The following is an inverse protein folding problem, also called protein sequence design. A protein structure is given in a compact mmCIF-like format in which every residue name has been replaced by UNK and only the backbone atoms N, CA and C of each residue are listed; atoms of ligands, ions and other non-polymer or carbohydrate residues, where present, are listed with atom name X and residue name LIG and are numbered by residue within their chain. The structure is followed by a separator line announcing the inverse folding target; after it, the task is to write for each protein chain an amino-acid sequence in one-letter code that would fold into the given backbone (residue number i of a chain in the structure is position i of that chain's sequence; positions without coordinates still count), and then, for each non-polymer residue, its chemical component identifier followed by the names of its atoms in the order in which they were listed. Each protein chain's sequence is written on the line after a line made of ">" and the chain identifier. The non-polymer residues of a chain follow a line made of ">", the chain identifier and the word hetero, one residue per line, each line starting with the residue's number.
data_IF_434631310155
#
_entry.id   IF_434631310155
#
_cell.length_a   1.000
_cell.length_b   1.000
_cell.length_c   1.000
_cell.angle_alpha   90.00
_cell.angle_beta   90.00
_cell.angle_gamma   90.00
#
_symmetry.space_group_name_H-M   'P 1'
#
loop_
_entity.id
_entity.type
_entity.pdbx_description
1 polymer ?
#
# COMPACT_ATOMS: atom_id res chain seq x y z
N UNK A 1 15.67 5.64 -3.35
CA UNK A 1 15.11 6.75 -4.49
C UNK A 1 13.42 6.81 -3.61
N UNK A 2 13.25 6.35 -2.74
CA UNK A 2 11.74 6.31 -1.72
C UNK A 2 12.09 7.01 -0.71
N UNK A 3 13.44 6.40 -0.24
CA UNK A 3 13.40 7.03 1.24
C UNK A 3 13.55 8.89 0.95
N UNK A 4 14.20 9.37 0.02
CA UNK A 4 14.53 10.93 -0.34
C UNK A 4 13.13 11.64 0.26
N UNK A 5 12.15 10.97 -0.58
CA UNK A 5 10.54 11.64 -1.01
C UNK A 5 10.11 11.53 0.15
N UNK A 6 10.06 10.40 0.91
CA UNK A 6 9.35 10.05 1.95
C UNK A 6 10.31 11.53 2.91
N UNK A 7 11.77 11.37 3.38
CA UNK A 7 12.30 12.45 4.44
C UNK A 7 11.92 13.81 3.83
N UNK A 8 11.69 14.44 2.48
CA UNK A 8 10.88 15.64 2.19
C UNK A 8 9.47 15.88 2.67
N UNK A 9 8.78 14.56 2.30
CA UNK A 9 7.14 14.84 3.15
C UNK A 9 6.83 14.51 4.42
N UNK A 10 7.49 14.29 4.91
CA UNK A 10 7.69 13.85 6.58
C UNK A 10 8.08 15.61 7.40
N UNK A 11 9.30 16.06 6.43
CA UNK A 11 9.76 17.62 6.85
C UNK A 11 8.68 18.66 6.92
N UNK A 12 7.71 18.28 4.87
CA UNK A 12 6.71 19.40 4.76
C UNK A 12 5.42 18.95 5.82
N UNK A 13 4.94 17.96 6.53
CA UNK A 13 3.83 17.95 7.26
C UNK A 13 4.38 18.25 8.91
N UNK A 14 5.64 18.79 8.86
CA UNK A 14 6.38 18.98 10.27
C UNK A 14 5.48 18.36 11.25
N UNK A 15 6.17 16.93 10.47
CA UNK A 15 5.77 15.56 11.82
C UNK A 15 6.76 14.99 11.80
N UNK A 16 7.69 14.73 13.39
CA UNK A 16 8.65 14.36 13.35
C UNK A 16 8.56 13.14 13.64
N UNK A 17 7.36 11.97 13.65
CA UNK A 17 7.53 10.65 14.23
C UNK A 17 6.99 10.06 12.67
N UNK A 18 6.80 10.62 11.47
CA UNK A 18 6.57 10.10 10.33
C UNK A 18 4.94 9.73 10.44
N UNK A 19 4.61 8.17 9.49
CA UNK A 19 3.49 7.32 9.63
C UNK A 19 3.44 6.81 10.78
N UNK A 20 2.17 7.08 11.65
CA UNK A 20 2.01 5.95 12.50
C UNK A 20 2.02 4.62 12.10
N UNK A 21 2.09 4.16 10.78
CA UNK A 21 1.57 2.65 10.24
C UNK A 21 3.27 1.83 9.92
N UNK A 22 4.63 3.21 9.96
CA UNK A 22 5.97 2.44 9.51
C UNK A 22 6.64 3.14 10.78
N UNK A 23 8.08 2.12 10.73
CA UNK A 23 9.24 2.37 11.50
C UNK A 23 10.24 2.51 10.61
N UNK A 24 10.41 4.02 9.58
CA UNK A 24 11.53 4.00 8.49
C UNK A 24 10.89 2.80 6.87
N UNK A 25 11.76 1.62 7.48
CA UNK A 25 11.31 0.85 6.04
C UNK A 25 10.40 -0.34 6.36
N UNK A 26 10.61 -0.56 8.22
CA UNK A 26 9.57 -1.53 8.52
C UNK A 26 7.94 -1.18 9.19
N UNK A 27 7.01 -2.36 9.12
CA UNK A 27 5.83 -1.62 9.75
C UNK A 27 6.01 -1.45 11.23
N UNK A 28 5.19 -0.20 11.94
CA UNK A 28 5.67 0.49 13.37
C UNK A 28 4.71 -1.39 14.37
N UNK A 29 4.93 -0.73 15.29
CA UNK A 29 4.53 -1.86 16.50
C UNK A 29 3.35 -1.38 16.25
N UNK A 30 2.59 -0.61 16.28
CA UNK A 30 1.44 -0.29 15.99
C UNK A 30 0.23 -1.11 14.86
N UNK A 31 1.03 -1.01 13.48
CA UNK A 31 0.69 -1.39 11.95
C UNK A 31 0.55 -2.96 12.65
N UNK A 32 1.56 -3.48 13.31
CA UNK A 32 1.92 -4.88 13.74
C UNK A 32 0.71 -5.37 14.44
N UNK A 33 0.81 -4.44 15.39
CA UNK A 33 -0.44 -4.95 16.69
C UNK A 33 -1.95 -5.06 15.87
N UNK A 34 -2.09 -3.84 14.78
CA UNK A 34 -3.49 -3.75 14.11
C UNK A 34 -3.97 -5.29 12.94
N UNK A 35 -2.76 -5.58 12.54
CA UNK A 35 -2.97 -6.78 11.42
C UNK A 35 -2.59 -7.73 12.59
N UNK A 36 -2.65 -8.25 13.61
CA UNK A 36 -2.75 -9.16 14.24
C UNK A 36 -3.62 -9.23 15.31
N UNK A 37 -4.51 -7.78 15.70
CA UNK A 37 -5.63 -8.13 16.53
C UNK A 37 -6.93 -7.66 15.26
N UNK A 38 -6.95 -7.13 14.70
CA UNK A 38 -8.05 -6.98 14.03
C UNK A 38 -7.85 -7.27 12.41
N UNK A 39 -9.11 -7.79 12.03
CA UNK A 39 -9.60 -8.48 11.08
C UNK A 39 -9.67 -7.41 9.82
N UNK A 40 -10.33 -6.30 10.57
CA UNK A 40 -10.76 -5.09 9.51
C UNK A 40 -10.55 -3.73 10.16
N UNK A 41 -10.16 -2.52 8.92
CA UNK A 41 -9.63 -1.25 9.97
C UNK A 41 -10.03 -0.42 9.06
N UNK A 42 -10.83 0.63 9.36
CA UNK A 42 -11.12 1.59 8.57
C UNK A 42 -10.49 3.55 9.30
N UNK A 43 -10.79 4.54 8.34
CA UNK A 43 -10.79 5.68 9.27
C UNK A 43 -11.87 5.58 9.97
N UNK A 44 -13.18 5.03 9.56
CA UNK A 44 -14.47 5.40 10.33
C UNK A 44 -15.22 4.52 9.75
N UNK A 45 -16.45 4.32 11.12
CA UNK A 45 -17.18 3.31 10.76
C UNK A 45 -18.17 2.98 10.26
N UNK A 46 -18.73 4.55 9.13
CA UNK A 46 -19.21 4.83 8.11
C UNK A 46 -18.62 4.26 7.14
N UNK A 47 -17.41 4.27 6.98
CA UNK A 47 -17.07 3.74 5.44
C UNK A 47 -17.82 2.38 5.18
N UNK A 48 -18.48 1.09 6.48
CA UNK A 48 -18.79 0.03 5.75
C UNK A 48 -20.09 0.42 5.55
N UNK A 49 -20.72 1.49 5.29
CA UNK A 49 -22.10 1.86 4.56
C UNK A 49 -21.97 1.60 3.31
N UNK A 50 -20.53 2.10 2.53
CA UNK A 50 -20.57 1.74 0.94
C UNK A 50 -20.42 0.30 0.51
N UNK A 51 -20.26 -0.59 1.21
CA UNK A 51 -20.47 -2.13 1.16
C UNK A 51 -21.88 -2.40 1.67
N UNK A 52 -22.43 -3.55 0.80
CA UNK A 52 -23.64 -4.40 1.05
C UNK A 52 -23.43 -5.43 2.47
N UNK A 53 -24.36 -5.65 3.03
CA UNK A 53 -24.12 -6.10 4.05
C UNK A 53 -23.69 -7.62 4.15
N UNK A 54 -24.51 -8.28 2.91
CA UNK A 54 -23.55 -9.45 2.38
C UNK A 54 -22.36 -9.54 1.72
N UNK A 55 -21.99 -8.06 1.82
CA UNK A 55 -20.35 -8.33 1.29
C UNK A 55 -19.71 -9.11 1.98
N UNK A 56 -18.77 -9.63 1.57
CA UNK A 56 -17.48 -10.81 2.35
C UNK A 56 -16.42 -10.45 1.64
N UNK A 57 -15.65 -9.81 2.95
CA UNK A 57 -14.05 -9.57 2.97
C UNK A 57 -13.12 -10.25 2.75
N UNK A 58 -12.19 -10.37 1.41
CA UNK A 58 -10.94 -10.92 1.53
C UNK A 58 -9.26 -10.44 1.89
N UNK A 59 -8.71 -11.01 2.49
CA UNK A 59 -7.39 -10.41 2.57
C UNK A 59 -6.49 -10.11 1.44
N UNK A 60 -5.76 -8.89 1.26
CA UNK A 60 -4.97 -9.33 0.30
C UNK A 60 -4.15 -9.93 -0.08
N UNK A 61 -3.83 -11.51 -0.96
CA UNK A 61 -3.30 -12.02 -1.71
C UNK A 61 -1.81 -11.85 -1.45
N UNK A 62 -1.40 -11.14 -1.83
CA UNK A 62 0.20 -10.29 -1.96
C UNK A 62 0.72 -9.72 -0.37
N UNK A 63 0.04 -9.23 0.62
CA UNK A 63 0.22 -9.28 1.92
C UNK A 63 1.05 -10.31 2.68
N UNK A 64 0.88 -11.22 2.17
CA UNK A 64 1.56 -12.76 2.94
C UNK A 64 2.88 -12.92 2.07
N UNK A 65 2.97 -12.92 0.93
CA UNK A 65 4.50 -13.03 0.26
C UNK A 65 5.69 -13.16 0.63
N UNK A 66 6.01 -14.27 1.38
CA UNK A 66 7.49 -14.34 1.83
C UNK A 66 8.21 -13.64 0.93
N UNK A 67 9.39 -13.43 1.60
CA UNK A 67 10.83 -12.39 0.24
C UNK A 67 10.82 -13.31 -1.27
N UNK A 68 11.21 -15.06 -0.72
CA UNK A 68 11.32 -15.65 -2.16
C UNK A 68 9.90 -15.77 -2.67
N UNK A 69 9.27 -15.89 -2.29
CA UNK A 69 7.74 -15.36 -3.29
C UNK A 69 7.53 -14.40 -4.50
N UNK A 70 7.66 -13.33 -3.99
CA UNK A 70 7.96 -11.86 -4.73
C UNK A 70 8.26 -12.13 -6.01
N UNK A 71 8.97 -13.24 -6.40
CA UNK A 71 9.50 -13.08 -7.92
C UNK A 71 7.95 -14.08 -8.54
N UNK A 72 7.39 -14.63 -8.46
CA UNK A 72 6.17 -15.26 -8.89
C UNK A 72 4.86 -15.45 -9.54
N UNK A 73 4.62 -13.61 -8.37
CA UNK A 73 2.98 -13.01 -9.05
C UNK A 73 3.71 -11.90 -9.46
N UNK A 74 4.05 -12.14 -10.40
CA UNK A 74 4.69 -10.46 -11.90
C UNK A 74 3.68 -11.10 -12.84
N UNK A 75 2.51 -10.46 -13.13
CA UNK A 75 1.91 -9.42 -13.99
C UNK A 75 2.49 -8.49 -13.77
N UNK A 76 4.09 -8.40 -14.26
CA UNK A 76 4.49 -6.59 -13.93
C UNK A 76 3.65 -6.31 -15.64
N UNK A 77 3.27 -5.21 -15.28
CA UNK A 77 3.32 -4.51 -16.71
C UNK A 77 4.48 -4.13 -16.89
N UNK A 78 4.92 -4.47 -18.09
CA UNK A 78 6.33 -4.38 -18.33
C UNK A 78 6.44 -2.79 -18.76
N UNK A 79 7.50 -2.64 -18.22
CA UNK A 79 7.76 -1.00 -18.31
C UNK A 79 7.89 -0.38 -20.40
N UNK A 80 8.34 -1.27 -20.84
CA UNK A 80 7.88 -1.47 -22.09
C UNK A 80 6.68 -0.84 -22.72
N UNK A 81 5.31 -1.24 -22.14
CA UNK A 81 4.27 -1.19 -22.26
C UNK A 81 3.51 -0.22 -22.14
N UNK A 82 3.77 0.29 -20.83
CA UNK A 82 3.86 1.87 -20.36
C UNK A 82 4.41 2.86 -21.39
N UNK A 83 5.82 2.55 -21.74
CA UNK A 83 6.27 3.41 -22.65
C UNK A 83 6.06 3.57 -24.04
N UNK A 84 4.82 2.63 -24.38
CA UNK A 84 4.70 2.61 -25.64
C UNK A 84 2.97 3.26 -26.20
N UNK A 85 2.62 3.44 -25.27
CA UNK A 85 1.21 4.05 -25.51
C UNK A 85 1.58 5.82 -25.33
N UNK A 86 2.79 6.25 -25.45
CA UNK A 86 3.30 7.78 -25.13
C UNK A 86 3.28 8.03 -27.12
N UNK A 87 3.78 7.09 -28.15
CA UNK A 87 4.69 7.32 -29.02
C UNK A 87 3.29 7.07 -30.12
N UNK A 88 2.08 6.57 -30.03
CA UNK A 88 0.71 6.62 -31.22
C UNK A 88 0.03 7.21 -30.91
N UNK A 89 0.43 8.64 -30.34
CA UNK A 89 -0.95 9.37 -30.67
C UNK A 89 -0.48 10.64 -31.10
N UNK A 90 -0.43 10.58 -32.52
CA UNK A 90 0.15 12.26 -33.18
C UNK A 90 -0.22 11.36 -34.58
N UNK A 91 -1.43 11.98 -34.67
CA UNK A 91 -2.31 12.29 -35.98
C UNK A 91 -2.20 13.63 -35.85
#
# INVERSE_FOLDING_TARGET
>A
MVSKWRDRETALLGNPFGSVFRARYQPSLFAHSLRRCCDLYMASISSLRLYSPQHRFYPESDFRLLAHEIGRSSECWDLEDVLKEDEDGGN
#
